data_IF_513271953015
#
_entry.id   IF_513271953015
#
_cell.length_a   1.000
_cell.length_b   1.000
_cell.length_c   1.000
_cell.angle_alpha   90.00
_cell.angle_beta   90.00
_cell.angle_gamma   90.00
#
_symmetry.space_group_name_H-M   'P 1'
#
loop_
_entity.id
_entity.type
_entity.pdbx_description
1 polymer ?
#
# COMPACT_ATOMS: atom_id res chain seq x y z
N UNK A 1 -47.29 12.68 -25.91
CA UNK A 1 -46.41 12.02 -24.89
C UNK A 1 -45.31 11.04 -25.87
N UNK A 2 -45.84 11.04 -27.24
CA UNK A 2 -44.64 10.31 -27.81
C UNK A 2 -43.20 10.99 -27.69
N UNK A 3 -43.35 12.42 -27.96
CA UNK A 3 -41.89 13.04 -28.32
C UNK A 3 -41.51 13.54 -26.77
N UNK A 4 -42.16 13.51 -25.62
CA UNK A 4 -41.59 13.39 -24.35
C UNK A 4 -41.03 11.64 -24.28
N UNK A 5 -41.10 10.95 -24.75
CA UNK A 5 -40.09 9.60 -24.42
C UNK A 5 -38.86 9.37 -24.92
N UNK A 6 -39.21 10.01 -26.24
CA UNK A 6 -38.00 10.36 -27.00
C UNK A 6 -36.45 11.59 -26.48
N UNK A 7 -37.04 12.74 -25.44
CA UNK A 7 -36.59 13.50 -25.02
C UNK A 7 -35.81 12.46 -23.51
N UNK A 8 -36.01 11.39 -22.90
CA UNK A 8 -35.92 11.13 -21.47
C UNK A 8 -34.63 9.91 -22.24
N UNK A 9 -34.63 9.91 -23.02
CA UNK A 9 -33.53 8.39 -24.03
C UNK A 9 -31.91 9.38 -24.62
N UNK A 10 -31.99 10.86 -24.10
CA UNK A 10 -30.54 11.54 -24.38
C UNK A 10 -29.51 10.47 -23.41
N UNK A 11 -29.27 9.43 -23.75
CA UNK A 11 -28.04 8.73 -23.50
C UNK A 11 -27.01 9.56 -22.60
N UNK A 12 -27.36 9.59 -21.21
CA UNK A 12 -26.06 10.15 -20.18
C UNK A 12 -24.93 9.41 -20.72
N UNK A 13 -23.90 10.74 -21.21
CA UNK A 13 -22.54 9.52 -21.83
C UNK A 13 -22.16 8.72 -20.81
N UNK A 14 -21.72 7.65 -21.30
CA UNK A 14 -20.95 6.93 -20.54
C UNK A 14 -20.12 7.16 -19.89
N UNK A 15 -19.93 7.25 -18.62
CA UNK A 15 -19.06 7.79 -17.24
C UNK A 15 -17.69 6.57 -17.12
N UNK A 16 -16.51 7.46 -17.06
CA UNK A 16 -14.96 6.59 -17.04
C UNK A 16 -14.52 6.77 -16.24
N UNK A 17 -13.83 5.99 -15.22
CA UNK A 17 -13.63 6.04 -13.89
C UNK A 17 -12.04 5.42 -13.85
N UNK A 18 -10.76 6.36 -14.19
CA UNK A 18 -9.52 5.93 -13.64
C UNK A 18 -9.37 6.00 -12.24
N UNK A 19 -8.37 4.78 -11.91
CA UNK A 19 -7.86 4.63 -10.05
C UNK A 19 -6.44 4.75 -10.99
N UNK A 20 -5.44 5.46 -9.76
CA UNK A 20 -4.46 5.21 -9.91
C UNK A 20 -4.03 4.86 -8.18
N UNK A 21 -3.26 3.65 -8.71
CA UNK A 21 -2.34 3.60 -7.00
C UNK A 21 -1.02 3.51 -7.32
N UNK A 22 -0.42 4.49 -6.71
CA UNK A 22 0.98 5.19 -7.06
C UNK A 22 2.12 4.95 -5.56
N UNK A 23 2.85 4.20 -5.53
CA UNK A 23 3.59 4.12 -4.74
C UNK A 23 5.12 4.60 -5.02
N UNK A 24 5.85 3.95 -3.88
CA UNK A 24 7.57 4.29 -4.02
C UNK A 24 8.04 3.47 -4.80
N UNK A 25 7.55 2.38 -5.32
CA UNK A 25 8.49 1.46 -6.06
C UNK A 25 7.65 1.17 -7.53
N UNK A 26 6.41 1.44 -7.59
CA UNK A 26 5.43 1.02 -8.96
C UNK A 26 4.33 2.05 -8.65
N UNK A 27 3.84 2.27 -10.16
CA UNK A 27 2.38 2.71 -10.32
C UNK A 27 1.24 1.88 -11.06
N UNK A 28 0.30 1.77 -10.85
CA UNK A 28 -0.59 1.06 -11.44
C UNK A 28 -1.62 2.12 -11.77
N UNK A 29 -2.50 1.68 -13.13
CA UNK A 29 -3.32 2.67 -13.85
C UNK A 29 -4.48 1.28 -14.15
N UNK A 30 -5.95 1.57 -13.64
CA UNK A 30 -7.27 0.83 -14.29
C UNK A 30 -7.99 1.45 -14.53
N UNK A 31 -8.66 1.56 -15.79
CA UNK A 31 -10.16 2.03 -16.26
C UNK A 31 -11.15 1.09 -15.78
N UNK A 32 -12.27 1.71 -15.82
CA UNK A 32 -13.77 1.11 -15.58
C UNK A 32 -15.01 2.05 -15.86
N UNK A 33 -15.76 1.61 -16.65
CA UNK A 33 -16.77 2.50 -17.18
C UNK A 33 -17.55 2.19 -15.61
N UNK A 34 -19.05 3.26 -15.98
CA UNK A 34 -20.30 3.19 -15.13
C UNK A 34 -20.48 1.95 -14.58
N UNK A 35 -20.61 0.73 -15.01
CA UNK A 35 -21.21 -0.45 -14.72
C UNK A 35 -20.17 -1.60 -14.60
N UNK A 36 -18.76 -0.79 -14.16
CA UNK A 36 -17.78 -1.49 -13.23
C UNK A 36 -16.92 -2.77 -14.52
N UNK A 37 -17.27 -2.62 -15.71
CA UNK A 37 -16.64 -3.75 -16.76
C UNK A 37 -14.95 -2.42 -16.61
N UNK A 38 -14.21 -3.40 -16.52
CA UNK A 38 -12.84 -2.90 -16.68
C UNK A 38 -12.87 -2.82 -18.36
N UNK A 39 -11.76 -1.89 -18.74
CA UNK A 39 -11.84 -1.40 -20.14
C UNK A 39 -10.31 -1.50 -20.31
N UNK A 40 -9.19 -0.87 -19.64
CA UNK A 40 -7.92 -0.56 -19.90
C UNK A 40 -7.09 -0.87 -18.26
N UNK A 41 -5.41 -0.96 -18.71
CA UNK A 41 -4.80 -1.22 -17.02
C UNK A 41 -3.36 -1.16 -17.81
N UNK A 42 -2.20 0.04 -16.94
CA UNK A 42 -1.45 0.38 -16.60
C UNK A 42 -0.79 0.28 -15.96
N UNK A 43 0.59 -0.15 -16.35
CA UNK A 43 1.98 -0.62 -15.16
C UNK A 43 3.33 0.80 -15.89
N UNK A 44 3.62 1.58 -14.25
CA UNK A 44 4.52 2.18 -14.22
C UNK A 44 5.22 2.21 -12.99
N UNK A 45 6.69 2.86 -13.10
CA UNK A 45 7.73 3.09 -12.30
C UNK A 45 7.18 3.70 -11.12
N UNK A 46 8.16 4.29 -10.07
CA UNK A 46 8.03 4.71 -8.90
C UNK A 46 7.60 6.20 -8.97
N UNK A 47 6.29 6.22 -8.17
CA UNK A 47 5.39 7.76 -8.14
C UNK A 47 5.04 8.44 -6.96
N UNK A 48 6.20 8.30 -5.86
CA UNK A 48 6.04 9.19 -4.91
C UNK A 48 6.14 10.67 -4.71
N UNK A 49 5.24 10.88 -4.83
CA UNK A 49 5.02 12.84 -4.77
C UNK A 49 5.99 13.12 -3.56
N UNK A 50 6.21 13.01 -2.47
CA UNK A 50 7.09 13.51 -1.72
C UNK A 50 8.82 13.15 -1.77
N UNK A 51 8.91 12.21 -3.05
CA UNK A 51 10.35 12.21 -3.16
C UNK A 51 11.04 12.76 -4.07
N UNK A 52 9.83 12.56 -5.13
CA UNK A 52 9.84 13.64 -6.48
C UNK A 52 8.72 13.80 -6.85
N UNK A 53 8.18 15.31 -7.02
CA UNK A 53 7.02 15.65 -7.19
C UNK A 53 6.74 15.64 -8.82
N UNK A 54 7.94 15.92 -9.47
CA UNK A 54 7.55 16.13 -10.99
C UNK A 54 7.74 14.74 -11.74
N UNK A 55 8.63 14.28 -11.38
CA UNK A 55 8.74 12.66 -12.00
C UNK A 55 7.49 11.30 -11.49
N UNK A 56 7.05 11.79 -10.28
CA UNK A 56 5.79 11.24 -9.75
C UNK A 56 4.50 11.24 -10.83
N UNK A 57 4.44 12.60 -11.29
CA UNK A 57 3.17 13.05 -12.23
C UNK A 57 3.49 13.19 -13.90
N UNK A 58 4.86 12.75 -14.02
CA UNK A 58 4.87 12.10 -15.36
C UNK A 58 4.63 10.67 -15.08
N UNK A 59 5.01 10.24 -13.86
CA UNK A 59 4.68 8.67 -14.28
C UNK A 59 2.93 8.26 -14.22
N UNK A 60 2.77 8.70 -13.21
CA UNK A 60 1.19 8.96 -13.20
C UNK A 60 0.78 9.29 -14.82
N UNK A 61 0.92 10.41 -15.24
CA UNK A 61 0.39 10.56 -16.52
C UNK A 61 0.94 9.50 -17.79
N UNK A 62 2.03 9.15 -17.99
CA UNK A 62 2.45 8.31 -18.49
C UNK A 62 1.48 6.92 -18.33
N UNK A 63 1.64 6.60 -17.31
CA UNK A 63 0.74 5.18 -16.75
C UNK A 63 -0.85 5.13 -17.04
N UNK A 64 -1.62 6.25 -17.00
CA UNK A 64 -2.93 6.55 -17.03
C UNK A 64 -2.93 6.45 -18.51
N UNK A 65 -1.68 6.90 -19.31
CA UNK A 65 -2.44 7.13 -20.89
C UNK A 65 -2.01 5.54 -21.57
N UNK A 66 -1.17 4.72 -20.85
CA UNK A 66 -1.45 3.48 -21.40
C UNK A 66 -2.39 2.86 -21.30
N UNK A 67 -3.34 2.74 -19.97
CA UNK A 67 -4.09 1.92 -19.53
C UNK A 67 -5.20 2.83 -20.53
N UNK A 68 -5.43 4.48 -20.77
CA UNK A 68 -6.83 5.06 -21.57
C UNK A 68 -6.07 4.35 -23.20
N UNK A 69 -5.15 4.35 -23.57
CA UNK A 69 -4.71 3.84 -25.06
C UNK A 69 -5.56 2.14 -25.36
N UNK A 70 -5.33 1.41 -24.05
CA UNK A 70 -5.80 0.30 -24.22
C UNK A 70 -7.37 -0.09 -24.26
N UNK A 71 -7.63 0.84 -23.44
CA UNK A 71 -9.10 1.24 -23.31
C UNK A 71 -9.91 1.46 -24.81
N UNK A 72 -8.64 2.37 -25.70
CA UNK A 72 -9.69 2.92 -26.51
C UNK A 72 -10.41 4.23 -26.36
N UNK A 73 -9.60 4.88 -25.36
CA UNK A 73 -10.48 6.51 -24.44
C UNK A 73 -9.60 7.73 -24.89
N UNK A 74 -10.46 8.36 -24.70
CA UNK A 74 -9.35 9.58 -24.48
C UNK A 74 -9.01 9.88 -22.86
N UNK A 75 -8.05 10.42 -22.49
CA UNK A 75 -8.14 10.57 -21.58
C UNK A 75 -8.36 11.97 -20.40
N UNK A 76 -8.92 12.68 -21.51
CA UNK A 76 -9.94 14.05 -20.97
C UNK A 76 -11.44 13.30 -21.11
N UNK A 77 -11.32 12.41 -20.81
CA UNK A 77 -13.14 11.78 -20.63
C UNK A 77 -12.92 10.99 -19.15
N UNK A 78 -11.98 10.58 -18.69
CA UNK A 78 -11.66 9.86 -17.31
C UNK A 78 -11.68 10.64 -16.47
N UNK A 79 -12.71 10.74 -15.24
CA UNK A 79 -12.67 11.18 -14.10
C UNK A 79 -11.59 10.44 -13.21
N UNK A 80 -10.55 11.02 -12.76
CA UNK A 80 -9.49 10.27 -11.85
C UNK A 80 -9.46 10.32 -10.42
N UNK A 81 -9.49 9.15 -9.96
CA UNK A 81 -9.30 9.23 -8.73
C UNK A 81 -7.34 8.96 -8.57
N UNK A 82 -6.42 9.16 -7.62
CA UNK A 82 -5.29 9.03 -7.31
C UNK A 82 -4.85 8.71 -5.64
N UNK A 83 -4.54 7.65 -5.43
CA UNK A 83 -4.19 7.37 -4.23
C UNK A 83 -2.57 7.27 -4.42
N UNK A 84 -2.33 8.13 -3.67
CA UNK A 84 -0.45 8.13 -3.93
C UNK A 84 0.01 8.40 -2.35
N UNK A 85 1.38 7.57 -2.18
CA UNK A 85 2.13 7.62 -1.54
C UNK A 85 2.59 9.14 -1.22
N UNK A 86 2.83 9.64 0.04
CA UNK A 86 3.33 10.63 0.42
C UNK A 86 2.15 11.98 0.12
N UNK A 87 1.17 11.77 0.54
CA UNK A 87 -0.31 12.69 0.31
C UNK A 87 -0.42 12.09 2.07
N UNK A 88 -0.07 13.58 2.97
CA UNK A 88 -0.18 12.95 4.36
C UNK A 88 -1.34 14.24 4.75
N UNK A 89 -2.13 15.47 3.93
CA UNK A 89 -2.58 16.19 4.15
C UNK A 89 -2.78 16.70 3.22
N UNK A 90 -4.72 17.38 3.65
CA UNK A 90 -5.32 17.61 2.31
C UNK A 90 -5.08 18.99 0.87
N UNK A 91 -3.84 19.73 1.90
CA UNK A 91 -2.73 20.47 0.88
C UNK A 91 -2.49 19.50 0.10
N UNK A 92 -1.81 18.78 0.28
CA UNK A 92 -0.81 17.61 -0.51
C UNK A 92 -1.77 17.35 -1.86
N UNK A 93 -3.14 16.74 -1.35
CA UNK A 93 -4.27 16.40 -1.90
C UNK A 93 -4.90 17.51 -3.13
N UNK A 94 -4.82 18.60 -2.59
CA UNK A 94 -5.30 20.02 -3.30
C UNK A 94 -4.24 20.37 -4.14
N UNK A 95 -2.92 19.98 -3.55
CA UNK A 95 -1.48 20.57 -5.04
C UNK A 95 -1.92 19.24 -6.13
N UNK A 96 -2.12 18.02 -6.20
CA UNK A 96 -2.07 17.42 -7.07
C UNK A 96 -3.28 17.15 -7.87
N UNK A 97 -4.40 17.68 -7.63
CA UNK A 97 -5.91 18.10 -7.86
C UNK A 97 -6.02 19.41 -9.17
N UNK A 98 -4.75 20.02 -8.76
CA UNK A 98 -4.51 20.93 -9.45
C UNK A 98 -3.18 21.57 -10.23
N UNK A 99 -2.65 20.25 -10.54
CA UNK A 99 -1.59 20.31 -11.31
C UNK A 99 -1.50 20.05 -12.49
N UNK A 100 -2.89 20.42 -13.22
CA UNK A 100 -3.14 20.27 -14.61
C UNK A 100 -3.08 19.24 -15.49
N UNK A 101 -3.32 17.62 -14.83
CA UNK A 101 -3.42 16.63 -15.49
C UNK A 101 -4.42 16.68 -16.39
N UNK A 102 -4.02 16.08 -17.30
CA UNK A 102 -4.74 15.71 -18.71
C UNK A 102 -6.33 14.57 -18.66
N UNK A 103 -6.96 14.89 -17.38
CA UNK A 103 -8.16 14.19 -16.84
C UNK A 103 -9.65 15.62 -17.17
N UNK A 104 -10.45 14.91 -17.00
CA UNK A 104 -11.74 15.39 -17.00
C UNK A 104 -12.15 15.56 -15.16
N UNK A 105 -11.46 15.39 -14.32
CA UNK A 105 -11.46 15.35 -13.01
C UNK A 105 -10.79 14.68 -12.46
N UNK A 106 -10.15 15.28 -11.02
CA UNK A 106 -8.96 14.63 -10.55
C UNK A 106 -9.37 14.94 -9.08
N UNK A 107 -9.73 13.75 -8.19
CA UNK A 107 -9.60 13.54 -7.03
C UNK A 107 -8.31 13.00 -6.21
N UNK A 108 -7.09 13.26 -5.66
CA UNK A 108 -6.40 12.84 -4.65
C UNK A 108 -6.82 12.64 -3.66
N UNK A 109 -5.71 11.46 -2.74
CA UNK A 109 -5.77 10.91 -1.72
C UNK A 109 -4.62 10.23 -1.22
N UNK A 110 -4.61 9.81 0.21
CA UNK A 110 -3.90 8.71 0.75
C UNK A 110 -3.86 7.69 -0.07
N UNK A 111 -2.80 6.66 0.06
CA UNK A 111 -3.03 5.42 -0.62
C UNK A 111 -3.40 4.03 0.04
N UNK A 112 -3.16 4.77 1.36
CA UNK A 112 -4.03 3.45 2.59
C UNK A 112 -5.50 3.96 2.65
N UNK A 113 -5.96 5.03 2.37
CA UNK A 113 -7.46 5.66 1.85
C UNK A 113 -7.94 4.55 1.24
N UNK A 114 -7.34 4.53 0.12
CA UNK A 114 -7.91 3.90 -1.45
C UNK A 114 -7.53 2.64 -1.36
N UNK A 115 -6.56 1.65 -0.16
CA UNK A 115 -6.53 0.59 0.01
C UNK A 115 -7.53 0.10 0.69
N UNK A 116 -7.91 1.11 1.92
CA UNK A 116 -9.16 0.41 2.87
C UNK A 116 -10.74 0.52 1.77
N UNK A 117 -10.69 1.68 1.11
CA UNK A 117 -11.95 1.66 0.36
C UNK A 117 -12.01 0.63 -0.32
N UNK A 118 -11.03 -0.05 -1.48
CA UNK A 118 -10.81 -1.36 -2.04
C UNK A 118 -11.09 -2.68 -1.25
N UNK A 119 -10.79 -2.74 -0.36
CA UNK A 119 -10.11 -4.05 0.63
C UNK A 119 -11.78 -4.38 1.34
N UNK A 120 -12.68 -3.17 1.25
CA UNK A 120 -14.21 -3.20 2.31
C UNK A 120 -15.36 -2.92 1.17
N UNK A 121 -15.03 -2.37 -0.22
CA UNK A 121 -16.05 -1.97 -1.26
C UNK A 121 -16.68 -0.75 -1.03
N UNK A 122 -15.47 0.26 -0.08
CA UNK A 122 -16.56 1.39 0.32
C UNK A 122 -16.90 1.35 1.86
N UNK A 123 -16.95 0.20 2.32
CA UNK A 123 -17.56 0.41 3.66
C UNK A 123 -16.63 0.06 4.65
N UNK A 124 -17.09 -0.07 6.09
CA UNK A 124 -16.50 -0.27 7.35
C UNK A 124 -15.87 -0.62 7.44
N UNK A 125 -14.12 -0.56 7.60
CA UNK A 125 -13.20 -1.73 8.13
C UNK A 125 -11.68 -1.15 8.18
N UNK A 126 -10.60 -2.08 8.61
CA UNK A 126 -9.50 -1.91 8.98
C UNK A 126 -8.06 -2.41 8.06
N UNK A 127 -7.63 -1.94 7.54
CA UNK A 127 -6.39 -2.27 6.76
C UNK A 127 -5.16 -2.53 7.75
N UNK A 128 -4.21 -3.33 7.97
CA UNK A 128 -2.78 -3.56 8.14
C UNK A 128 -1.95 -3.13 7.19
N UNK A 129 -1.02 -2.34 6.81
CA UNK A 129 -0.46 -2.65 5.20
C UNK A 129 0.92 -3.13 6.06
N UNK A 130 1.58 -4.46 5.74
CA UNK A 130 2.83 -4.39 6.19
C UNK A 130 3.72 -5.12 4.78
N UNK A 131 4.61 -3.70 4.70
CA UNK A 131 5.59 -3.81 3.06
C UNK A 131 7.31 -3.69 3.67
N UNK A 132 7.78 -2.77 2.92
CA UNK A 132 8.75 -1.92 3.02
C UNK A 132 8.78 -1.32 4.35
N UNK A 133 7.64 -0.33 4.92
CA UNK A 133 7.10 0.10 6.45
C UNK A 133 5.91 -0.59 6.97
N UNK A 134 5.22 0.02 7.79
CA UNK A 134 4.14 -0.85 8.18
C UNK A 134 3.34 0.54 9.06
N UNK A 135 1.67 -0.05 8.56
CA UNK A 135 0.73 0.65 9.29
C UNK A 135 -0.36 0.10 9.39
N UNK A 136 -1.13 0.85 10.19
CA UNK A 136 -2.68 0.20 10.07
C UNK A 136 -3.25 1.80 9.72
N UNK A 137 -4.71 1.70 8.81
CA UNK A 137 -5.77 2.85 8.43
C UNK A 137 -6.74 1.63 8.80
N UNK A 138 -7.74 2.54 9.26
CA UNK A 138 -9.56 2.61 9.39
C UNK A 138 -10.45 3.61 8.83
N UNK A 139 -11.90 2.93 8.16
CA UNK A 139 -12.76 3.87 7.51
C UNK A 139 -13.64 3.00 8.82
N UNK A 140 -14.40 3.96 9.51
CA UNK A 140 -15.57 3.62 10.78
C UNK A 140 -15.87 4.80 11.00
N UNK A 141 -17.66 4.52 10.30
CA UNK A 141 -18.56 5.94 10.44
C UNK A 141 -18.42 6.85 9.31
N UNK A 142 -17.55 6.85 8.32
CA UNK A 142 -16.98 7.65 7.73
C UNK A 142 -15.54 8.33 7.72
N UNK A 143 -15.35 8.26 9.17
CA UNK A 143 -13.88 8.77 10.06
C UNK A 143 -12.70 7.57 9.52
N UNK A 144 -11.93 8.28 8.84
CA UNK A 144 -10.19 8.01 9.14
C UNK A 144 -9.78 7.71 9.97
N UNK A 145 -9.04 6.43 10.49
CA UNK A 145 -7.79 6.43 11.51
C UNK A 145 -6.75 6.42 11.13
N UNK A 146 -5.88 6.48 11.65
CA UNK A 146 -4.78 6.27 11.36
C UNK A 146 -3.29 5.63 12.78
N UNK A 147 -2.91 4.58 12.24
CA UNK A 147 -2.18 3.75 13.32
C UNK A 147 -0.89 3.19 13.05
N UNK A 148 0.17 3.85 13.57
CA UNK A 148 1.38 3.80 13.03
C UNK A 148 2.00 4.53 11.57
N UNK A 149 2.65 3.83 10.68
CA UNK A 149 3.01 4.76 10.15
C UNK A 149 4.02 6.15 9.97
N UNK A 150 5.06 5.57 11.20
CA UNK A 150 5.50 6.99 11.79
C UNK A 150 7.05 6.85 10.31
N UNK A 151 7.11 6.31 9.91
CA UNK A 151 8.47 5.80 8.80
C UNK A 151 9.41 4.80 9.97
N UNK A 152 10.35 4.57 9.08
CA UNK A 152 11.79 3.65 9.73
C UNK A 152 11.93 3.96 10.98
N UNK A 153 12.40 5.41 11.38
CA UNK A 153 13.32 5.76 12.11
C UNK A 153 12.46 5.89 13.61
N UNK A 154 10.86 6.15 13.26
CA UNK A 154 10.09 6.28 14.41
C UNK A 154 9.01 4.91 14.80
N UNK A 155 9.13 4.63 13.66
CA UNK A 155 8.48 3.24 13.49
C UNK A 155 8.11 1.90 12.83
N UNK A 156 7.31 1.63 12.12
CA UNK A 156 7.24 0.66 10.72
C UNK A 156 7.70 -0.47 11.68
N UNK A 157 7.32 -0.87 12.98
CA UNK A 157 7.39 -2.44 13.69
C UNK A 157 6.83 -3.42 12.93
N UNK A 158 7.41 -4.43 12.62
CA UNK A 158 7.21 -6.08 11.73
C UNK A 158 7.09 -5.52 10.79
N UNK A 159 7.80 -4.60 10.28
CA UNK A 159 7.89 -4.02 8.78
C UNK A 159 9.15 -5.18 7.86
N UNK A 160 9.25 -5.05 6.83
CA UNK A 160 10.25 -5.56 6.17
C UNK A 160 11.66 -5.01 6.43
N UNK A 161 11.64 -3.51 6.68
CA UNK A 161 12.37 -2.50 6.88
C UNK A 161 12.93 -3.05 8.18
N UNK A 162 12.28 -2.90 9.36
CA UNK A 162 12.40 -3.43 10.86
C UNK A 162 12.95 -4.70 10.85
N UNK A 163 12.24 -5.77 10.04
CA UNK A 163 12.79 -7.20 10.25
C UNK A 163 14.37 -7.55 9.75
N UNK A 164 14.71 -6.95 8.50
CA UNK A 164 15.80 -6.79 8.05
C UNK A 164 16.74 -5.76 8.74
N UNK A 165 16.52 -5.14 9.24
CA UNK A 165 17.30 -4.06 10.39
C UNK A 165 17.83 -4.51 11.95
N UNK A 166 17.04 -5.41 12.18
CA UNK A 166 16.69 -6.76 13.31
C UNK A 166 17.84 -7.87 12.96
N UNK A 167 17.48 -8.35 11.59
CA UNK A 167 18.85 -9.13 11.47
C UNK A 167 19.94 -8.89 11.56
N UNK A 168 19.96 -7.70 10.72
CA UNK A 168 21.62 -6.68 11.09
C UNK A 168 22.33 -6.48 12.08
N UNK A 169 21.13 -6.17 12.79
CA UNK A 169 21.58 -5.62 14.44
C UNK A 169 22.10 -7.21 14.64
N UNK A 170 21.77 -8.19 14.77
CA UNK A 170 21.99 -9.38 14.83
C UNK A 170 23.33 -9.90 14.67
N UNK A 171 24.03 -9.64 13.31
CA UNK A 171 24.96 -10.28 12.44
C UNK A 171 25.71 -9.08 13.26
N UNK A 172 25.90 -8.36 13.91
CA UNK A 172 26.78 -7.46 14.08
C UNK A 172 27.15 -7.73 15.59
N UNK A 173 26.23 -8.12 17.32
CA UNK A 173 26.40 -9.12 18.04
C UNK A 173 26.61 -10.51 17.85
N UNK A 174 26.87 -11.09 16.54
CA UNK A 174 28.02 -12.16 16.43
C UNK A 174 28.73 -11.79 15.72
N UNK A 175 29.00 -11.03 15.45
CA UNK A 175 30.50 -10.53 14.97
C UNK A 175 31.24 -9.99 16.12
N UNK A 176 30.57 -9.41 17.34
CA UNK A 176 31.29 -9.08 18.61
C UNK A 176 31.26 -10.23 19.43
N UNK A 177 30.71 -11.58 18.59
CA UNK A 177 30.77 -12.72 19.30
C UNK A 177 29.64 -12.95 20.89
N UNK A 178 28.94 -11.91 21.20
CA UNK A 178 27.80 -11.61 21.93
C UNK A 178 26.60 -12.70 21.72
N UNK A 179 26.44 -13.10 20.68
CA UNK A 179 25.93 -14.66 20.49
C UNK A 179 26.17 -15.30 19.14
N UNK A 180 25.89 -16.56 19.17
CA UNK A 180 26.60 -17.43 17.76
C UNK A 180 25.71 -17.13 17.01
N UNK A 181 26.64 -17.45 16.04
CA UNK A 181 26.43 -17.57 14.53
C UNK A 181 24.93 -18.15 14.58
N UNK A 182 24.17 -18.30 13.42
CA UNK A 182 23.26 -18.96 12.68
C UNK A 182 22.96 -19.42 11.07
N UNK A 183 21.95 -19.68 10.85
CA UNK A 183 21.37 -20.09 9.31
C UNK A 183 21.48 -18.33 8.86
N UNK A 184 20.60 -17.69 9.40
CA UNK A 184 20.32 -16.30 9.42
C UNK A 184 21.51 -15.47 9.17
N UNK A 185 21.63 -15.33 10.44
CA UNK A 185 23.44 -14.69 10.29
C UNK A 185 24.07 -14.58 9.13
N UNK A 186 24.87 -16.38 8.73
CA UNK A 186 25.33 -16.01 8.15
C UNK A 186 24.85 -15.70 6.72
N UNK A 187 23.82 -15.68 6.11
CA UNK A 187 23.69 -15.36 5.16
C UNK A 187 23.14 -13.86 4.79
N UNK A 188 22.95 -13.22 6.00
CA UNK A 188 23.03 -11.48 6.57
C UNK A 188 24.29 -11.77 6.02
N UNK A 189 25.31 -11.80 6.87
CA UNK A 189 26.86 -11.48 6.71
C UNK A 189 27.43 -11.86 5.05
N UNK A 190 26.71 -12.76 4.38
CA UNK A 190 27.19 -13.11 2.89
C UNK A 190 26.76 -11.90 1.75
N UNK A 191 25.42 -11.03 2.54
CA UNK A 191 25.09 -10.34 1.58
C UNK A 191 25.85 -8.79 2.27
N UNK A 192 25.84 -8.13 3.44
CA UNK A 192 26.64 -6.93 4.17
C UNK A 192 28.06 -7.29 4.25
N UNK A 193 28.51 -8.54 4.20
CA UNK A 193 29.85 -8.11 4.33
C UNK A 193 30.10 -8.79 5.83
N UNK A 194 31.44 -9.88 5.77
CA UNK A 194 31.38 -10.42 7.07
C UNK A 194 32.28 -9.55 8.46
N UNK A 195 32.89 -8.95 8.54
CA UNK A 195 33.55 -8.36 8.85
C UNK A 195 32.93 -6.64 9.08
N UNK A 196 33.35 -6.25 10.82
CA UNK A 196 32.88 -5.43 11.27
C UNK A 196 33.12 -3.88 10.42
N UNK A 197 34.15 -3.59 9.92
CA UNK A 197 33.99 -2.58 9.01
C UNK A 197 33.45 -2.67 7.68
N UNK A 198 32.64 -3.84 7.02
CA UNK A 198 32.02 -3.84 5.88
C UNK A 198 30.52 -3.70 6.18
N UNK A 199 30.11 -4.27 7.42
CA UNK A 199 28.93 -4.72 8.11
C UNK A 199 28.28 -2.96 8.08
N UNK A 200 29.39 -1.96 9.22
CA UNK A 200 29.09 -0.69 9.36
C UNK A 200 29.10 0.13 7.75
N UNK A 201 29.91 -0.07 7.04
CA UNK A 201 29.93 0.49 5.39
C UNK A 201 29.04 0.43 4.71
N UNK A 202 28.12 -0.57 4.73
CA UNK A 202 27.29 -1.40 4.15
C UNK A 202 25.99 -0.26 5.25
N UNK A 203 25.68 -0.26 6.30
CA UNK A 203 24.78 -0.07 7.33
C UNK A 203 24.66 1.57 7.10
N UNK A 204 25.59 2.47 6.90
CA UNK A 204 25.68 3.93 6.64
C UNK A 204 25.11 3.96 5.16
N UNK A 205 25.16 3.29 4.03
CA UNK A 205 24.55 3.26 2.66
C UNK A 205 22.66 3.01 2.70
N UNK A 206 22.23 1.92 3.63
CA UNK A 206 21.60 1.11 4.04
C UNK A 206 20.17 1.91 3.85
N UNK A 207 19.28 2.10 2.58
CA UNK A 207 17.91 2.82 2.87
C UNK A 207 16.96 1.46 3.59
N UNK A 208 15.99 1.99 3.73
CA UNK A 208 14.72 1.13 4.15
C UNK A 208 14.47 -0.22 3.45
N UNK A 209 14.63 0.35 1.99
CA UNK A 209 14.15 -1.16 1.14
C UNK A 209 15.19 -2.04 1.27
N UNK A 210 16.50 -1.60 1.41
CA UNK A 210 17.55 -2.49 1.08
C UNK A 210 17.97 -3.37 2.97
N UNK A 211 17.34 -2.87 3.69
CA UNK A 211 16.86 -3.71 5.17
C UNK A 211 15.92 -4.50 4.84
N UNK A 212 14.84 -3.90 3.78
CA UNK A 212 13.46 -4.81 3.45
C UNK A 212 13.41 -5.89 2.74
N UNK A 213 14.61 -5.94 1.83
CA UNK A 213 15.15 -6.97 0.54
C UNK A 213 15.81 -8.28 1.68
N UNK A 214 15.96 -8.29 2.94
CA UNK A 214 16.33 -9.66 3.63
C UNK A 214 14.75 -9.92 4.48
N UNK A 215 13.92 -9.54 4.76
CA UNK A 215 12.86 -9.54 5.31
C UNK A 215 12.26 -11.14 4.78
N UNK A 216 12.63 -11.58 3.19
CA UNK A 216 12.76 -13.19 2.96
C UNK A 216 13.31 -14.14 3.90
N UNK A 217 14.46 -13.77 3.99
CA UNK A 217 15.53 -14.41 4.72
C UNK A 217 15.14 -14.82 5.94
N UNK A 218 14.80 -14.03 6.88
CA UNK A 218 14.19 -13.98 7.92
C UNK A 218 12.72 -14.92 8.09
N UNK A 219 12.27 -14.62 7.65
CA UNK A 219 10.85 -16.01 7.17
C UNK A 219 11.30 -17.65 6.90
N UNK A 220 12.11 -17.13 6.02
CA UNK A 220 12.90 -18.60 5.61
C UNK A 220 13.53 -19.47 6.69
N UNK A 221 14.46 -18.58 7.13
CA UNK A 221 15.42 -19.10 8.44
C UNK A 221 14.79 -19.48 9.61
N UNK A 222 13.67 -18.77 10.25
CA UNK A 222 12.21 -18.86 11.12
C UNK A 222 11.35 -20.20 10.80
N UNK A 223 11.32 -20.25 9.49
CA UNK A 223 10.58 -21.94 8.63
C UNK A 223 11.55 -22.66 8.99
N UNK A 224 12.79 -22.74 8.90
CA UNK A 224 14.23 -23.93 9.14
C UNK A 224 14.58 -24.22 10.43
N UNK A 225 13.86 -23.59 11.18
CA UNK A 225 13.85 -23.73 12.91
C UNK A 225 15.08 -22.60 13.65
N UNK A 226 15.57 -21.60 12.60
CA UNK A 226 16.51 -20.53 13.28
C UNK A 226 15.97 -19.81 13.85
N UNK A 227 16.82 -19.71 15.36
CA UNK A 227 16.08 -19.34 16.89
C UNK A 227 16.21 -18.05 16.00
N UNK A 228 16.86 -17.08 16.01
CA UNK A 228 17.43 -15.73 15.80
C UNK A 228 16.35 -15.22 14.52
N UNK A 229 15.84 -16.25 13.47
CA UNK A 229 14.69 -16.01 12.46
C UNK A 229 13.20 -16.10 13.38
N UNK A 230 13.25 -16.91 13.88
CA UNK A 230 11.86 -16.95 15.07
C UNK A 230 11.30 -16.18 15.51
N UNK A 231 12.60 -15.91 16.31
CA UNK A 231 12.24 -14.31 17.72
C UNK A 231 12.21 -13.32 16.43
N UNK A 232 12.70 -12.73 15.61
CA UNK A 232 12.24 -11.60 14.84
C UNK A 232 10.86 -11.47 14.17
N UNK A 233 10.78 -12.85 13.50
CA UNK A 233 9.43 -12.93 13.04
C UNK A 233 8.44 -13.12 14.18
N UNK A 234 8.40 -13.50 15.27
CA UNK A 234 7.71 -13.16 16.60
C UNK A 234 7.14 -11.86 17.00
N UNK A 235 8.48 -11.29 17.25
CA UNK A 235 8.52 -9.87 17.71
C UNK A 235 7.57 -8.93 16.44
N UNK A 236 8.00 -9.14 15.46
CA UNK A 236 7.24 -8.25 13.87
C UNK A 236 5.85 -8.48 14.16
N UNK A 237 5.77 -10.01 14.52
CA UNK A 237 4.18 -10.45 14.09
C UNK A 237 3.29 -9.84 15.60
N UNK A 238 3.93 -9.99 16.58
CA UNK A 238 3.43 -8.92 17.92
C UNK A 238 3.32 -7.60 17.24
N UNK A 239 4.02 -6.77 17.13
CA UNK A 239 3.79 -5.58 16.35
C UNK A 239 2.59 -4.91 15.64
N UNK A 240 2.33 -6.27 14.24
CA UNK A 240 1.71 -5.86 13.38
C UNK A 240 0.38 -6.07 14.32
N UNK A 241 0.16 -7.03 15.04
CA UNK A 241 -0.63 -7.42 15.96
C UNK A 241 -1.19 -6.24 17.21
N UNK A 242 -0.54 -5.50 17.54
CA UNK A 242 -1.06 -4.41 18.14
C UNK A 242 -1.58 -3.39 17.31
N UNK A 243 -1.34 -3.21 15.66
CA UNK A 243 -1.75 -2.14 15.06
C UNK A 243 -2.96 -2.75 14.57
N UNK A 244 -3.26 -4.14 14.88
CA UNK A 244 -5.01 -4.60 14.50
C UNK A 244 -5.57 -4.23 15.77
N UNK A 245 -5.24 -4.53 16.83
CA UNK A 245 -6.02 -4.84 18.07
C UNK A 245 -6.32 -3.14 18.49
N UNK A 246 -5.47 -1.65 18.01
CA UNK A 246 -5.38 -0.22 18.26
C UNK A 246 -6.69 0.29 16.92
N UNK A 247 -7.04 -0.61 15.96
CA UNK A 247 -7.93 -0.66 14.94
C UNK A 247 -9.25 -0.88 15.33
N UNK A 248 -9.31 -2.59 15.71
CA UNK A 248 -10.05 -3.17 16.85
C UNK A 248 -11.20 -2.03 17.95
N UNK A 249 -10.09 -1.79 18.48
CA UNK A 249 -10.40 -0.75 19.58
C UNK A 249 -11.18 0.11 19.12
N UNK A 250 -10.84 0.57 17.92
CA UNK A 250 -11.62 2.44 17.95
C UNK A 250 -12.75 1.51 16.68
N UNK A 251 -13.50 0.48 16.91
CA UNK A 251 -14.65 -0.07 16.03
C UNK A 251 -14.46 -0.47 14.78
N UNK A 252 -13.05 -1.02 14.08
CA UNK A 252 -12.94 -1.70 13.00
C UNK A 252 -13.42 -2.99 12.98
N UNK A 253 -14.67 -3.71 13.57
CA UNK A 253 -14.99 -4.33 13.10
C UNK A 253 -14.51 -6.02 12.47
N UNK A 254 -13.45 -5.73 11.38
CA UNK A 254 -12.89 -6.55 10.57
C UNK A 254 -11.81 -6.07 10.08
N UNK A 255 -10.55 -6.83 9.67
CA UNK A 255 -9.39 -6.51 9.24
C UNK A 255 -8.88 -7.00 7.77
N UNK A 256 -7.95 -6.16 7.30
CA UNK A 256 -7.86 -6.95 6.01
C UNK A 256 -5.94 -6.67 6.07
N UNK A 257 -4.90 -7.37 6.21
CA UNK A 257 -3.65 -7.56 6.38
C UNK A 257 -2.79 -7.30 4.51
N UNK A 258 -2.68 -6.71 4.37
CA UNK A 258 -2.31 -6.08 3.56
C UNK A 258 -0.71 -5.55 3.12
N UNK A 259 0.04 -5.84 1.91
CA UNK A 259 1.51 -5.75 1.67
C UNK A 259 2.28 -7.13 1.12
N UNK A 260 3.59 -6.84 0.81
CA UNK A 260 4.69 -7.88 0.82
C UNK A 260 4.33 -9.08 1.86
N UNK A 261 4.20 -8.69 2.93
CA UNK A 261 4.85 -9.79 4.79
C UNK A 261 3.24 -10.08 4.41
N UNK A 262 1.31 -9.52 4.20
CA UNK A 262 0.59 -10.05 4.45
C UNK A 262 0.25 -11.73 3.81
N UNK A 263 0.67 -12.14 3.30
CA UNK A 263 1.41 -13.65 2.84
C UNK A 263 1.40 -14.26 3.79
N UNK A 264 2.58 -13.82 4.91
CA UNK A 264 3.46 -15.01 5.44
C UNK A 264 3.49 -14.51 7.09
N UNK A 265 2.69 -13.64 7.85
CA UNK A 265 2.70 -13.56 8.35
C UNK A 265 1.79 -13.77 9.42
N UNK A 266 0.05 -14.18 8.99
CA UNK A 266 -1.23 -14.44 9.67
C UNK A 266 -0.51 -15.92 10.52
N UNK A 267 0.39 -16.83 10.31
CA UNK A 267 0.13 -18.13 11.25
C UNK A 267 0.75 -17.43 12.28
N UNK A 268 1.66 -16.33 12.42
CA UNK A 268 2.31 -15.64 13.79
C UNK A 268 1.70 -14.60 14.41
N UNK A 269 0.71 -14.66 13.77
CA UNK A 269 -0.46 -13.31 14.20
C UNK A 269 -0.90 -13.78 15.60
N UNK A 270 -1.42 -12.61 16.53
CA UNK A 270 -2.42 -13.13 17.91
C UNK A 270 -3.78 -13.42 17.21
N UNK A 271 -4.25 -14.36 17.81
CA UNK A 271 -5.50 -15.31 17.91
C UNK A 271 -6.55 -14.31 17.35
N UNK A 272 -6.93 -12.83 18.43
CA UNK A 272 -7.52 -12.22 18.36
C UNK A 272 -7.48 -11.36 16.67
N UNK A 273 -6.54 -11.07 16.51
CA UNK A 273 -6.13 -10.63 15.43
C UNK A 273 -6.72 -11.34 14.35
N UNK A 274 -6.09 -12.01 14.31
CA UNK A 274 -6.24 -13.35 13.10
C UNK A 274 -7.19 -13.65 12.91
N UNK A 275 -8.37 -13.84 13.61
CA UNK A 275 -10.15 -13.97 13.86
C UNK A 275 -10.63 -12.84 13.22
N UNK A 276 -9.81 -11.58 13.33
CA UNK A 276 -10.55 -10.87 12.22
C UNK A 276 -9.81 -10.45 11.22
N UNK A 277 -9.14 -11.09 10.92
CA UNK A 277 -8.60 -11.12 9.23
C UNK A 277 -10.11 -11.75 8.25
N UNK A 278 -9.97 -10.62 7.42
CA UNK A 278 -10.66 -11.38 6.20
C UNK A 278 -10.18 -10.87 4.77
N UNK A 279 -10.48 -11.74 3.57
CA UNK A 279 -9.83 -11.27 2.34
C UNK A 279 -10.77 -9.66 2.13
N UNK A 280 -9.22 -8.68 1.79
CA UNK A 280 -9.75 -7.98 0.85
C UNK A 280 -11.07 -8.06 -0.36
N UNK A 281 -11.94 -7.37 -0.81
CA UNK A 281 -12.92 -7.23 -1.90
C UNK A 281 -12.36 -7.26 -3.07
N UNK A 282 -11.77 -5.91 -3.09
CA UNK A 282 -10.66 -5.27 -4.43
C UNK A 282 -9.15 -4.72 -3.57
N UNK A 283 -8.76 -4.31 -4.63
CA UNK A 283 -7.44 -3.31 -4.45
C UNK A 283 -7.20 -1.99 -4.38
N UNK A 284 -6.02 -1.32 -3.96
CA UNK A 284 -6.05 -0.22 -3.73
C UNK A 284 -6.50 1.00 -5.30
N UNK A 285 -5.95 0.31 -6.70
CA UNK A 285 -6.42 0.58 -7.77
C UNK A 285 -7.89 0.91 -8.01
N UNK A 286 -9.12 -0.48 -7.46
CA UNK A 286 -10.04 0.34 -7.36
C UNK A 286 -10.93 0.84 -6.40
N UNK A 287 -10.24 1.05 -5.21
CA UNK A 287 -10.65 1.99 -3.98
C UNK A 287 -10.51 3.53 -4.55
N UNK A 288 -9.20 3.73 -5.28
CA UNK A 288 -8.71 5.12 -6.10
C UNK A 288 -10.24 5.36 -6.61
N UNK A 289 -10.58 4.09 -8.09
CA UNK A 289 -11.61 4.30 -8.88
C UNK A 289 -13.06 4.74 -7.72
N UNK A 290 -13.26 4.40 -6.70
CA UNK A 290 -14.39 4.66 -5.75
C UNK A 290 -13.98 6.00 -5.41
N UNK A 291 -12.98 6.71 -5.11
CA UNK A 291 -13.02 8.23 -4.61
C UNK A 291 -13.14 9.05 -5.61
N UNK A 292 -13.13 8.44 -6.71
CA UNK A 292 -13.28 8.81 -8.16
C UNK A 292 -14.71 9.09 -8.38
N UNK A 293 -15.57 8.08 -7.96
CA UNK A 293 -17.14 7.67 -8.09
C UNK A 293 -18.11 8.86 -7.24
N UNK A 294 -16.87 8.25 -5.61
CA UNK A 294 -17.53 9.71 -4.50
C UNK A 294 -17.65 10.89 -5.19
N UNK A 295 -16.72 11.47 -5.41
CA UNK A 295 -16.53 12.85 -6.36
C UNK A 295 -17.41 13.44 -7.15
N UNK A 296 -17.75 12.46 -7.72
CA UNK A 296 -19.08 12.42 -9.01
C UNK A 296 -20.36 12.51 -8.15
N UNK A 297 -20.18 11.88 -7.09
CA UNK A 297 -21.82 12.21 -6.12
C UNK A 297 -22.05 10.49 -6.59
N UNK A 298 -21.60 9.61 -6.91
CA UNK A 298 -22.04 8.37 -6.86
C UNK A 298 -21.69 7.39 -5.78
N UNK A 299 -22.55 5.73 -6.23
CA UNK A 299 -22.19 5.29 -5.04
C UNK A 299 -20.60 4.91 -5.12
N UNK A 300 -19.61 4.75 -4.87
CA UNK A 300 -18.21 3.90 -4.45
C UNK A 300 -18.40 2.48 -5.19
N UNK A 301 -19.58 1.79 -5.16
CA UNK A 301 -19.56 0.61 -5.56
C UNK A 301 -20.50 0.44 -6.67
N UNK A 302 -20.44 -0.70 -7.27
CA UNK A 302 -21.15 -0.92 -8.56
C UNK A 302 -22.37 -1.47 -8.45
N UNK A 303 -23.31 -1.33 -8.75
CA UNK A 303 -24.90 -1.52 -8.40
C UNK A 303 -25.00 -3.07 -9.29
#
# INVERSE_FOLDING_TARGET
LVLFWYYIRMSAQPLYFLGIDGGGSRCRARIRNDRGQLLGEGLGGASNIYQDFSGALETITTTALEAATKAGLNSRDLHAGLALAGIVTSVGAERIASAGLPFASVTAGNDAHAACLGAFSGGDGGIIIAGTGSIGFALIGGQQHMVGGWGFQLGDHGSGAWLGHHAVRRAALAIDGLIQPTSLISKVLAGTGATRFDLSRWSERAKPKDYAAMAPLVFEAAAGGDVVGMTIVIEGAAAISNLGRALLARGAGRLCLLGGLGKVYPPYLDADVRAALVAPAADATDGAIMMARQAQKLPGTWS
#
